data_IF_478570346149
#
_entry.id   IF_478570346149
#
_cell.length_a   1.000
_cell.length_b   1.000
_cell.length_c   1.000
_cell.angle_alpha   90.00
_cell.angle_beta   90.00
_cell.angle_gamma   90.00
#
_symmetry.space_group_name_H-M   'P 1'
#
loop_
_entity.id
_entity.type
_entity.pdbx_description
1 polymer ?
#
# COMPACT_ATOMS: atom_id res chain seq x y z
N UNK A 1 -39.06 23.98 -3.86
CA UNK A 1 -37.75 24.53 -4.67
C UNK A 1 -36.89 23.45 -3.90
N UNK A 2 -37.25 22.36 -4.40
CA UNK A 2 -36.19 21.04 -3.95
C UNK A 2 -34.71 20.95 -4.89
N UNK A 3 -33.44 21.70 -3.94
CA UNK A 3 -32.19 21.32 -4.11
C UNK A 3 -32.12 20.15 -4.54
N UNK A 4 -32.03 19.19 -4.83
CA UNK A 4 -31.26 17.98 -4.97
C UNK A 4 -29.67 18.02 -5.48
N UNK A 5 -29.24 18.57 -4.70
CA UNK A 5 -27.45 18.04 -4.14
C UNK A 5 -27.27 16.66 -4.63
N UNK A 6 -26.57 16.41 -6.06
CA UNK A 6 -26.06 15.08 -6.23
C UNK A 6 -25.42 14.61 -5.10
N UNK A 7 -25.33 12.98 -4.59
CA UNK A 7 -24.29 13.05 -3.91
C UNK A 7 -22.89 13.09 -4.83
N UNK A 8 -21.75 12.95 -3.73
CA UNK A 8 -20.09 12.92 -4.18
C UNK A 8 -20.46 11.36 -4.69
N UNK A 9 -21.05 10.62 -4.62
CA UNK A 9 -21.34 8.79 -5.52
C UNK A 9 -21.27 8.94 -6.72
N UNK A 10 -22.40 10.28 -7.35
CA UNK A 10 -22.92 10.58 -8.56
C UNK A 10 -21.83 11.68 -8.97
N UNK A 11 -21.16 12.13 -8.34
CA UNK A 11 -20.12 13.28 -8.62
C UNK A 11 -18.62 12.18 -9.41
N UNK A 12 -18.12 11.12 -8.47
CA UNK A 12 -17.08 10.14 -8.85
C UNK A 12 -17.52 9.55 -9.96
N UNK A 13 -18.37 8.43 -10.22
CA UNK A 13 -18.98 8.13 -11.24
C UNK A 13 -19.25 8.57 -12.64
N UNK A 14 -19.14 9.93 -12.63
CA UNK A 14 -19.34 10.99 -13.85
C UNK A 14 -17.73 11.14 -14.29
N UNK A 15 -17.11 11.52 -13.51
CA UNK A 15 -15.65 11.92 -13.99
C UNK A 15 -14.78 10.87 -14.57
N UNK A 16 -15.04 9.36 -14.32
CA UNK A 16 -14.40 8.35 -14.57
C UNK A 16 -14.62 8.25 -16.43
N UNK A 17 -15.72 9.09 -17.33
CA UNK A 17 -16.38 8.95 -18.95
C UNK A 17 -15.41 9.55 -19.60
N UNK A 18 -14.37 11.10 -19.08
CA UNK A 18 -14.04 12.00 -19.85
C UNK A 18 -12.59 11.93 -20.04
N UNK A 19 -12.34 10.52 -20.96
CA UNK A 19 -10.93 10.46 -21.39
C UNK A 19 -11.13 10.01 -22.49
N UNK A 20 -12.01 10.83 -23.77
CA UNK A 20 -11.73 10.77 -25.44
C UNK A 20 -12.68 11.45 -25.59
N UNK A 21 -12.74 12.58 -26.53
CA UNK A 21 -13.21 13.10 -27.53
C UNK A 21 -14.85 14.19 -27.30
N UNK A 22 -14.57 15.32 -27.79
CA UNK A 22 -15.03 16.04 -28.38
C UNK A 22 -16.41 17.20 -27.84
N UNK A 23 -16.41 18.34 -27.70
CA UNK A 23 -16.90 19.35 -26.86
C UNK A 23 -18.42 19.62 -27.65
N UNK A 24 -19.36 19.00 -26.70
CA UNK A 24 -20.59 20.18 -26.78
C UNK A 24 -20.98 20.18 -25.47
N UNK A 25 -21.67 21.37 -25.36
CA UNK A 25 -21.70 22.41 -23.90
C UNK A 25 -22.36 21.22 -23.20
N UNK A 26 -22.72 20.94 -21.87
CA UNK A 26 -23.01 20.27 -20.75
C UNK A 26 -22.06 20.64 -19.25
N UNK A 27 -22.62 20.93 -18.31
CA UNK A 27 -22.12 21.89 -16.72
C UNK A 27 -21.10 20.87 -16.59
N UNK A 28 -19.74 21.01 -16.83
CA UNK A 28 -18.99 19.96 -16.04
C UNK A 28 -18.65 20.24 -14.76
N UNK A 29 -19.43 19.65 -13.90
CA UNK A 29 -18.99 19.35 -12.50
C UNK A 29 -17.37 18.75 -12.26
N UNK A 30 -16.51 19.55 -12.01
CA UNK A 30 -14.92 19.50 -11.79
C UNK A 30 -14.79 18.32 -11.23
N UNK A 31 -14.09 17.43 -11.28
CA UNK A 31 -13.92 16.12 -10.34
C UNK A 31 -13.01 17.14 -8.97
N UNK A 32 -13.24 16.15 -7.60
CA UNK A 32 -12.77 16.75 -7.19
C UNK A 32 -11.04 16.17 -6.82
N UNK A 33 -10.17 17.51 -6.91
CA UNK A 33 -8.78 17.27 -7.14
C UNK A 33 -8.19 16.74 -5.99
N UNK A 34 -6.96 16.09 -5.81
CA UNK A 34 -6.23 15.02 -4.86
C UNK A 34 -6.25 16.23 -3.84
N UNK A 35 -5.90 17.66 -3.82
CA UNK A 35 -5.47 18.95 -3.15
C UNK A 35 -6.57 19.03 -2.42
N UNK A 36 -7.73 19.27 -2.71
CA UNK A 36 -9.35 19.41 -2.13
C UNK A 36 -9.62 18.30 -1.26
N UNK A 37 -9.40 17.15 -1.59
CA UNK A 37 -9.67 15.90 -0.69
C UNK A 37 -8.80 16.21 0.77
N UNK A 38 -7.37 16.35 0.23
CA UNK A 38 -6.55 16.07 1.26
C UNK A 38 -6.72 17.55 2.15
N UNK A 39 -7.02 18.76 1.97
CA UNK A 39 -7.02 19.66 2.73
C UNK A 39 -8.71 19.29 3.47
N UNK A 40 -9.48 18.83 2.63
CA UNK A 40 -10.69 18.30 3.51
C UNK A 40 -10.36 17.69 4.84
N UNK A 41 -10.47 18.34 6.16
CA UNK A 41 -10.36 17.72 7.36
C UNK A 41 -11.60 17.08 7.84
N UNK A 42 -12.78 17.32 7.13
CA UNK A 42 -13.98 16.73 7.54
C UNK A 42 -14.39 15.51 7.28
N UNK A 43 -13.58 15.12 6.01
CA UNK A 43 -13.56 13.50 5.66
C UNK A 43 -12.31 12.88 5.86
N UNK A 44 -12.36 11.46 5.94
CA UNK A 44 -11.42 10.19 6.35
C UNK A 44 -10.87 10.24 4.99
N UNK A 45 -9.67 9.65 4.81
CA UNK A 45 -9.25 9.29 3.46
C UNK A 45 -8.99 7.80 3.46
N UNK A 46 -9.29 7.03 3.00
CA UNK A 46 -9.05 5.41 2.96
C UNK A 46 -8.53 4.77 2.09
N UNK A 47 -7.15 4.74 2.00
CA UNK A 47 -6.49 3.94 1.06
C UNK A 47 -6.15 2.14 1.22
N UNK A 48 -6.32 1.65 0.21
CA UNK A 48 -6.10 0.07 0.15
C UNK A 48 -4.77 -0.38 -0.82
N UNK A 49 -3.48 -0.98 -0.38
CA UNK A 49 -2.46 -0.69 -0.60
C UNK A 49 -2.19 -3.13 -1.04
N UNK A 50 -1.68 -3.02 -2.19
CA UNK A 50 -1.09 -4.01 -2.16
C UNK A 50 -0.01 -4.39 -2.43
N UNK A 51 1.20 -5.42 -1.59
CA UNK A 51 2.74 -5.40 -1.60
C UNK A 51 2.61 -6.53 -3.11
N UNK A 52 2.84 -6.08 -4.50
CA UNK A 52 3.24 -7.68 -5.11
C UNK A 52 4.38 -8.39 -4.94
N UNK A 53 4.41 -9.29 -3.60
CA UNK A 53 5.41 -9.91 -3.75
C UNK A 53 4.67 -11.20 -3.12
N UNK A 54 5.58 -12.48 -3.04
CA UNK A 54 5.41 -13.48 -2.37
C UNK A 54 5.64 -13.58 -1.02
N UNK A 55 4.91 -14.13 -0.09
CA UNK A 55 5.07 -14.00 1.05
C UNK A 55 5.78 -15.57 1.48
N UNK A 56 7.06 -15.01 2.26
CA UNK A 56 8.45 -15.90 2.73
C UNK A 56 7.43 -16.94 3.61
N UNK A 57 7.99 -18.22 3.40
CA UNK A 57 7.53 -19.58 4.09
C UNK A 57 5.39 -19.55 3.97
N UNK A 58 4.87 -19.48 3.38
CA UNK A 58 3.39 -19.04 3.75
C UNK A 58 2.66 -19.21 1.96
N UNK A 59 1.51 -20.32 1.92
CA UNK A 59 0.88 -20.60 3.09
C UNK A 59 1.59 -21.98 3.99
N UNK A 60 2.57 -22.18 3.18
CA UNK A 60 3.31 -23.40 3.47
C UNK A 60 4.88 -22.93 3.74
N UNK A 61 5.76 -23.72 4.52
CA UNK A 61 7.32 -23.63 4.75
C UNK A 61 8.13 -23.62 3.44
N UNK A 62 7.59 -24.42 2.19
CA UNK A 62 7.83 -24.64 0.62
C UNK A 62 7.96 -23.59 0.17
N UNK A 63 7.21 -23.13 0.30
CA UNK A 63 6.54 -21.75 -0.66
C UNK A 63 7.21 -20.26 -0.17
N UNK A 64 8.12 -19.69 -0.99
CA UNK A 64 8.88 -18.47 -0.88
C UNK A 64 9.65 -18.88 0.60
N UNK A 65 11.39 -19.64 0.44
CA UNK A 65 12.24 -19.46 1.24
C UNK A 65 12.85 -18.10 1.32
N UNK A 66 13.26 -17.89 0.16
CA UNK A 66 14.27 -16.45 0.49
C UNK A 66 13.64 -14.70 0.08
N UNK A 67 14.04 -13.97 0.78
CA UNK A 67 13.03 -12.90 0.69
C UNK A 67 13.96 -11.99 -1.03
N UNK A 68 14.56 -12.50 -1.79
CA UNK A 68 15.11 -12.11 -3.46
C UNK A 68 13.86 -12.75 -4.15
N UNK A 69 13.34 -13.94 -3.60
CA UNK A 69 12.82 -14.87 -4.13
C UNK A 69 11.31 -14.37 -4.67
N UNK A 70 10.83 -13.24 -3.52
CA UNK A 70 9.55 -12.47 -3.44
C UNK A 70 9.30 -12.09 -4.58
N UNK A 71 9.83 -11.63 -5.65
CA UNK A 71 9.30 -11.41 -7.17
C UNK A 71 8.73 -12.18 -7.84
N UNK A 72 9.31 -13.42 -7.69
CA UNK A 72 8.51 -14.44 -8.30
C UNK A 72 7.19 -14.62 -8.18
N UNK A 73 6.16 -13.68 -8.59
CA UNK A 73 5.07 -14.31 -7.86
C UNK A 73 4.24 -15.09 -9.29
N UNK A 74 3.46 -16.08 -8.12
CA UNK A 74 2.34 -17.30 -8.61
C UNK A 74 1.26 -16.60 -9.47
N UNK A 75 0.84 -17.09 -10.50
CA UNK A 75 -0.25 -16.76 -11.26
C UNK A 75 -1.76 -16.82 -10.47
N UNK A 76 -1.64 -17.27 -8.92
CA UNK A 76 -2.94 -17.21 -8.36
C UNK A 76 -2.90 -15.79 -7.46
N UNK A 77 -1.26 -15.11 -7.16
CA UNK A 77 -1.31 -13.87 -7.07
C UNK A 77 -1.23 -13.04 -8.00
N UNK A 78 -0.65 -12.79 -8.84
CA UNK A 78 -1.15 -12.53 -10.18
C UNK A 78 -2.83 -12.34 -10.20
N UNK A 79 -3.67 -13.00 -10.43
CA UNK A 79 -5.45 -13.17 -10.51
C UNK A 79 -5.47 -12.66 -9.67
N UNK A 80 -5.59 -13.13 -8.48
CA UNK A 80 -6.57 -12.28 -7.22
C UNK A 80 -5.78 -10.63 -7.26
N UNK A 81 -4.73 -10.44 -7.76
CA UNK A 81 -4.41 -8.61 -7.84
C UNK A 81 -5.34 -7.94 -8.80
N UNK A 82 -5.26 -8.75 -9.98
CA UNK A 82 -6.23 -8.30 -11.06
C UNK A 82 -7.79 -8.38 -10.70
N UNK A 83 -8.41 -9.24 -10.10
CA UNK A 83 -10.01 -9.24 -9.81
C UNK A 83 -10.10 -8.45 -8.37
N UNK A 84 -9.06 -8.12 -7.37
CA UNK A 84 -8.93 -6.91 -6.48
C UNK A 84 -9.19 -5.87 -6.82
N UNK A 85 -8.09 -5.19 -8.00
CA UNK A 85 -8.14 -4.07 -8.70
C UNK A 85 -9.73 -3.83 -9.69
N UNK A 86 -10.16 -4.77 -10.14
CA UNK A 86 -11.84 -5.18 -10.76
C UNK A 86 -12.33 -4.68 -9.78
N UNK A 87 -12.91 -5.18 -8.89
CA UNK A 87 -13.17 -4.80 -7.55
C UNK A 87 -13.53 -3.70 -7.15
N UNK A 88 -12.29 -3.00 -6.54
CA UNK A 88 -12.24 -1.81 -5.85
C UNK A 88 -12.84 -0.47 -7.11
N UNK A 89 -12.15 -0.71 -8.33
CA UNK A 89 -13.10 0.05 -9.68
C UNK A 89 -14.25 -0.07 -9.42
N UNK A 90 -15.18 -1.00 -9.21
CA UNK A 90 -16.67 -0.80 -9.29
C UNK A 90 -17.03 -0.16 -8.20
N UNK A 91 -16.28 -0.13 -6.98
CA UNK A 91 -16.69 0.80 -5.79
C UNK A 91 -16.54 2.62 -6.08
N UNK A 92 -15.92 2.49 -7.57
CA UNK A 92 -15.39 4.15 -7.41
C UNK A 92 -14.14 4.02 -7.00
N UNK A 93 -13.40 3.23 -6.28
CA UNK A 93 -11.81 3.25 -5.75
C UNK A 93 -10.60 3.26 -6.84
N UNK A 94 -9.55 3.08 -5.70
CA UNK A 94 -8.22 2.36 -6.34
C UNK A 94 -7.57 2.28 -5.36
N UNK A 95 -6.69 1.06 -5.70
CA UNK A 95 -5.55 -0.17 -4.95
C UNK A 95 -4.48 0.87 -5.28
N UNK A 96 -3.82 1.28 -4.71
CA UNK A 96 -2.14 1.57 -4.38
C UNK A 96 -1.47 0.32 -4.39
N UNK A 97 -0.76 -0.31 -5.75
CA UNK A 97 0.09 -1.38 -5.72
C UNK A 97 1.81 -0.93 -5.66
N UNK A 98 2.35 -1.87 -4.59
CA UNK A 98 3.92 -1.73 -4.76
C UNK A 98 4.58 -3.00 -4.91
N UNK A 99 5.03 -2.67 -6.20
CA UNK A 99 6.11 -3.96 -6.86
C UNK A 99 7.42 -4.23 -6.90
N UNK A 100 7.89 -5.04 -5.81
CA UNK A 100 9.21 -5.64 -5.84
C UNK A 100 9.70 -6.04 -7.56
N UNK A 101 11.07 -5.01 -7.57
CA UNK A 101 11.72 -5.47 -9.14
C UNK A 101 11.49 -6.75 -10.18
N UNK A 102 12.18 -7.79 -9.31
CA UNK A 102 12.27 -8.66 -10.16
C UNK A 102 10.68 -9.46 -10.22
N UNK A 103 9.60 -9.01 -10.04
CA UNK A 103 8.55 -8.94 -10.94
C UNK A 103 8.47 -8.76 -12.24
N UNK A 104 9.64 -7.86 -13.07
CA UNK A 104 10.30 -7.50 -14.05
C UNK A 104 10.96 -8.46 -14.72
N UNK A 105 10.97 -9.10 -14.13
CA UNK A 105 12.14 -10.41 -14.46
C UNK A 105 11.27 -11.49 -15.23
N UNK A 106 10.05 -11.56 -14.89
CA UNK A 106 8.91 -12.61 -15.45
C UNK A 106 8.85 -12.02 -17.53
N UNK A 107 8.46 -13.02 -17.95
CA UNK A 107 8.27 -13.06 -19.40
C UNK A 107 7.15 -11.91 -19.83
N UNK A 108 6.24 -12.43 -19.24
CA UNK A 108 4.84 -11.52 -19.34
C UNK A 108 4.29 -10.99 -18.05
N UNK A 109 4.03 -9.49 -18.23
CA UNK A 109 3.87 -8.44 -17.20
C UNK A 109 2.08 -8.00 -17.45
N UNK A 110 1.89 -8.72 -18.66
CA UNK A 110 0.75 -7.65 -19.15
C UNK A 110 -0.63 -7.78 -17.89
N UNK A 111 -0.97 -8.68 -17.31
CA UNK A 111 -1.56 -8.42 -16.00
C UNK A 111 -1.43 -7.04 -15.05
N UNK A 112 -0.05 -7.09 -15.02
CA UNK A 112 0.41 -5.52 -14.31
C UNK A 112 0.06 -4.16 -15.05
N UNK A 113 0.19 -4.46 -16.70
CA UNK A 113 -0.42 -2.95 -17.18
C UNK A 113 -1.61 -2.93 -17.40
N UNK A 114 -2.64 -4.69 -17.41
CA UNK A 114 -4.27 -4.03 -17.15
C UNK A 114 -4.37 -3.17 -15.70
N UNK A 115 -3.53 -3.55 -14.68
CA UNK A 115 -4.21 -2.87 -13.42
C UNK A 115 -3.96 -1.39 -13.82
N UNK A 116 -2.20 -1.33 -14.51
CA UNK A 116 -2.14 -0.14 -14.54
C UNK A 116 -3.39 1.15 -15.73
N UNK A 117 -3.56 0.19 -16.34
CA UNK A 117 -4.49 0.81 -17.68
C UNK A 117 -5.93 0.96 -16.77
N UNK A 118 -5.97 0.39 -15.71
CA UNK A 118 -7.42 0.57 -15.02
C UNK A 118 -7.03 1.83 -14.15
N UNK A 119 -6.06 2.43 -14.26
CA UNK A 119 -6.60 3.70 -13.11
C UNK A 119 -5.57 3.28 -11.87
N UNK A 120 -5.11 2.65 -11.87
CA UNK A 120 -4.07 1.69 -10.26
C UNK A 120 -2.88 2.36 -10.42
N UNK A 121 -2.15 3.44 -9.09
CA UNK A 121 -0.74 3.79 -9.32
C UNK A 121 -0.33 2.36 -8.63
N UNK A 122 1.24 2.44 -9.63
CA UNK A 122 1.97 1.22 -8.86
C UNK A 122 3.70 1.97 -8.26
N UNK A 123 3.59 1.92 -6.96
CA UNK A 123 5.15 2.72 -6.38
C UNK A 123 5.96 1.34 -6.27
N UNK A 124 7.54 1.76 -5.91
CA UNK A 124 8.64 0.82 -5.71
C UNK A 124 8.52 0.05 -4.72
N UNK A 125 8.57 -1.02 -4.54
CA UNK A 125 9.39 -2.04 -3.34
C UNK A 125 10.43 -2.64 -3.21
N UNK A 126 11.44 -1.89 -4.17
CA UNK A 126 12.64 -2.41 -4.09
C UNK A 126 13.24 -3.45 -4.96
N UNK A 127 14.55 -3.50 -5.71
CA UNK A 127 14.30 -4.70 -6.96
C UNK A 127 14.62 -6.06 -6.09
N UNK A 128 15.38 -6.53 -5.19
CA UNK A 128 15.26 -7.93 -4.12
C UNK A 128 14.71 -7.88 -2.95
N UNK A 129 13.55 -6.83 -2.62
CA UNK A 129 13.42 -6.93 -1.46
C UNK A 129 14.44 -6.24 -0.24
N UNK A 130 15.14 -5.36 -0.14
CA UNK A 130 16.00 -5.02 0.41
C UNK A 130 15.59 -4.38 1.71
N UNK A 131 16.70 -4.28 3.13
CA UNK A 131 16.39 -4.11 3.90
C UNK A 131 16.87 -2.30 3.96
N UNK A 132 16.17 -1.44 3.86
CA UNK A 132 16.60 -0.32 3.67
C UNK A 132 17.78 0.28 4.69
N UNK A 133 17.45 -0.02 6.32
CA UNK A 133 18.19 0.34 7.06
C UNK A 133 19.13 -0.28 7.43
N UNK A 134 19.84 -1.09 6.44
CA UNK A 134 20.90 -1.86 6.69
C UNK A 134 22.65 -1.23 6.83
N UNK A 135 23.56 -1.40 7.38
CA UNK A 135 24.54 -0.61 8.46
C UNK A 135 25.28 -1.60 7.60
N UNK A 136 25.34 -2.65 7.30
CA UNK A 136 26.56 -3.52 6.66
C UNK A 136 25.66 -4.55 6.02
N UNK A 137 26.55 -5.15 5.11
CA UNK A 137 26.27 -5.58 3.74
C UNK A 137 25.55 -7.23 3.94
N UNK A 138 25.70 -7.62 4.82
CA UNK A 138 24.88 -9.17 5.25
C UNK A 138 23.42 -8.84 5.35
N UNK A 139 23.30 -7.64 6.06
CA UNK A 139 21.95 -6.95 6.72
C UNK A 139 20.94 -7.01 5.57
N UNK A 140 21.13 -6.11 4.69
CA UNK A 140 20.97 -5.82 3.38
C UNK A 140 19.59 -6.83 2.75
N UNK A 141 20.26 -8.10 2.20
CA UNK A 141 19.33 -9.02 1.97
C UNK A 141 20.03 -10.48 1.93
N UNK A 142 19.77 -11.67 2.63
CA UNK A 142 20.19 -12.80 2.79
C UNK A 142 20.93 -13.16 1.16
N UNK A 143 20.64 -13.16 0.21
CA UNK A 143 21.11 -13.04 -1.52
C UNK A 143 22.72 -12.84 -1.32
N UNK A 144 22.67 -11.27 -1.11
CA UNK A 144 24.11 -10.69 -0.86
C UNK A 144 25.27 -11.74 0.90
N UNK A 145 24.20 -11.83 1.00
CA UNK A 145 25.27 -13.04 2.68
C UNK A 145 25.45 -14.11 2.08
N UNK A 146 24.81 -14.63 0.95
CA UNK A 146 25.47 -15.60 0.22
C UNK A 146 25.94 -15.79 -0.73
N UNK A 147 25.86 -14.68 -1.97
CA UNK A 147 26.85 -14.05 -2.56
C UNK A 147 27.52 -12.57 -2.62
N UNK A 148 28.14 -12.67 -1.74
CA UNK A 148 28.70 -11.26 -1.32
C UNK A 148 29.68 -10.72 -2.89
N UNK A 149 30.03 -11.50 -3.28
CA UNK A 149 30.99 -10.31 -4.90
C UNK A 149 29.82 -9.95 -5.29
N UNK A 150 28.33 -9.90 -5.42
CA UNK A 150 27.82 -9.07 -6.04
C UNK A 150 27.50 -7.97 -5.68
N UNK A 151 28.08 -7.37 -4.39
CA UNK A 151 28.09 -6.38 -3.79
C UNK A 151 29.91 -6.14 -3.23
N UNK A 152 30.65 -7.10 -4.31
CA UNK A 152 32.05 -6.41 -3.70
C UNK A 152 32.39 -5.05 -4.14
N UNK A 153 32.64 -4.16 -3.22
CA UNK A 153 33.35 -2.77 -3.10
C UNK A 153 32.12 -1.78 -2.53
N UNK A 154 31.12 -2.00 -2.66
CA UNK A 154 29.77 -0.99 -2.42
C UNK A 154 29.44 -0.75 -1.41
N UNK A 155 29.08 -0.13 -0.53
CA UNK A 155 28.61 0.42 0.53
C UNK A 155 26.64 -0.50 0.31
N UNK A 156 26.45 -0.12 1.78
CA UNK A 156 24.90 -0.55 1.88
C UNK A 156 24.30 0.58 1.00
N UNK A 157 24.67 1.88 1.52
CA UNK A 157 23.67 2.49 0.71
C UNK A 157 24.10 2.88 -0.95
N UNK A 158 25.06 2.34 -1.23
CA UNK A 158 25.17 2.20 -2.84
C UNK A 158 23.87 1.04 -3.54
N UNK A 159 24.07 0.16 -2.71
CA UNK A 159 23.45 -1.33 -3.09
C UNK A 159 21.98 -0.86 -2.74
N UNK A 160 21.45 -0.04 -1.60
CA UNK A 160 20.14 0.01 -1.16
C UNK A 160 19.27 1.26 -2.30
N UNK A 161 20.46 1.73 -2.81
CA UNK A 161 19.95 3.35 -3.93
C UNK A 161 20.26 2.45 -4.97
N UNK A 162 21.11 1.42 -5.70
CA UNK A 162 21.12 1.17 -6.62
C UNK A 162 19.55 -0.16 -6.48
N UNK A 163 19.06 -0.71 -6.16
CA UNK A 163 18.07 -1.90 -6.14
C UNK A 163 17.21 -0.37 -6.37
N UNK A 164 16.81 0.71 -5.33
CA UNK A 164 15.95 0.92 -5.93
C UNK A 164 15.77 1.91 -7.40
N UNK A 165 16.72 1.99 -7.96
CA UNK A 165 16.99 2.99 -9.55
C UNK A 165 15.96 2.04 -10.29
N UNK A 166 17.02 0.49 -9.95
CA UNK A 166 16.84 -0.66 -11.26
C UNK A 166 14.94 -0.73 -10.80
N UNK A 167 14.54 -1.03 -10.02
CA UNK A 167 12.54 -1.07 -10.01
C UNK A 167 12.27 0.50 -10.69
N UNK A 168 12.81 1.75 -10.28
CA UNK A 168 12.78 2.50 -11.06
C UNK A 168 12.26 2.35 -12.73
N UNK A 169 13.98 2.25 -13.39
CA UNK A 169 13.90 1.34 -14.42
C UNK A 169 13.20 0.05 -15.25
N UNK A 170 13.03 -0.91 -14.38
CA UNK A 170 11.90 -1.72 -14.15
C UNK A 170 10.40 -1.21 -15.15
N UNK A 171 9.92 -0.43 -13.97
CA UNK A 171 8.58 0.14 -14.03
C UNK A 171 8.61 1.10 -15.67
N UNK A 172 9.60 1.74 -15.67
CA UNK A 172 9.77 2.51 -17.13
C UNK A 172 9.76 1.74 -18.35
N UNK A 173 10.60 0.61 -18.24
CA UNK A 173 10.59 0.19 -19.00
C UNK A 173 9.57 -0.88 -19.91
N UNK A 174 9.29 -1.57 -18.76
CA UNK A 174 8.48 -3.17 -19.15
C UNK A 174 7.03 -2.53 -18.99
N UNK A 175 6.50 -1.34 -18.36
CA UNK A 175 5.28 -1.01 -18.14
C UNK A 175 5.19 0.42 -18.50
N UNK A 176 5.94 1.37 -19.04
CA UNK A 176 6.04 2.65 -19.08
C UNK A 176 5.66 4.06 -18.19
N UNK A 177 5.64 3.56 -16.86
CA UNK A 177 5.16 4.62 -16.12
C UNK A 177 6.61 4.69 -15.21
N UNK A 178 6.23 5.69 -14.51
CA UNK A 178 7.16 6.57 -13.41
C UNK A 178 6.81 5.70 -11.85
N UNK A 179 7.70 5.29 -11.25
CA UNK A 179 7.12 5.07 -9.93
C UNK A 179 5.85 6.05 -8.91
N UNK A 180 4.85 5.35 -8.38
CA UNK A 180 3.86 6.66 -7.54
C UNK A 180 4.54 6.13 -6.29
N UNK A 181 5.37 6.84 -6.09
CA UNK A 181 5.88 6.88 -4.81
C UNK A 181 6.96 5.26 -4.35
N UNK A 182 7.29 5.16 -3.02
CA UNK A 182 7.54 4.46 -2.48
C UNK A 182 7.21 3.53 -1.33
N UNK A 183 7.30 2.46 -1.05
CA UNK A 183 7.28 1.56 0.08
C UNK A 183 8.57 0.22 0.72
N UNK A 184 8.93 0.77 1.67
CA UNK A 184 10.35 0.13 2.50
C UNK A 184 9.71 -1.46 2.68
N UNK A 185 10.56 -2.69 2.04
CA UNK A 185 10.59 -3.54 2.35
C UNK A 185 10.68 -3.89 3.91
N UNK A 186 9.09 -4.47 4.33
CA UNK A 186 9.15 -4.36 5.78
C UNK A 186 8.86 -2.99 6.54
N UNK A 187 7.67 -2.98 7.53
CA UNK A 187 7.28 -1.81 8.29
C UNK A 187 8.36 -1.74 9.35
N UNK A 188 8.49 -0.26 9.71
CA UNK A 188 9.54 0.03 11.06
C UNK A 188 8.56 0.67 12.03
N UNK A 189 8.64 0.00 13.34
CA UNK A 189 7.61 0.93 14.05
C UNK A 189 8.21 2.46 14.54
N UNK A 190 9.17 2.87 14.50
CA UNK A 190 9.80 4.37 14.46
C UNK A 190 9.39 4.98 12.99
N UNK A 191 9.57 4.17 12.28
CA UNK A 191 9.62 5.07 10.64
C UNK A 191 10.98 4.56 10.12
N UNK A 192 11.59 5.91 9.54
CA UNK A 192 12.58 6.45 9.42
C UNK A 192 13.85 6.79 10.30
N UNK A 193 12.70 7.60 11.70
CA UNK A 193 13.42 8.40 12.51
C UNK A 193 14.45 8.13 13.03
N UNK A 194 15.85 8.93 12.95
CA UNK A 194 16.87 8.25 13.36
C UNK A 194 18.12 7.92 11.92
N UNK A 195 17.97 8.31 10.65
CA UNK A 195 17.76 7.67 9.61
C UNK A 195 18.08 8.97 8.66
N UNK A 196 18.24 10.06 8.92
CA UNK A 196 18.30 11.17 8.24
C UNK A 196 18.97 10.65 6.46
N UNK A 197 19.93 10.27 7.01
CA UNK A 197 21.07 9.41 5.77
C UNK A 197 20.06 8.98 4.54
N UNK A 198 19.09 7.97 5.07
CA UNK A 198 17.94 7.24 4.20
C UNK A 198 17.30 7.85 3.64
N UNK A 199 16.75 9.16 4.96
CA UNK A 199 15.63 10.13 4.02
C UNK A 199 16.07 10.63 3.29
N UNK A 200 17.06 11.28 3.03
CA UNK A 200 17.92 12.05 1.80
C UNK A 200 17.87 11.24 1.06
N UNK A 201 18.46 10.10 0.92
CA UNK A 201 18.62 9.26 0.00
C UNK A 201 16.90 8.99 -1.03
N UNK A 202 16.31 8.97 -0.16
CA UNK A 202 14.94 8.77 -0.80
C UNK A 202 14.46 10.17 -1.53
N UNK A 203 14.68 10.90 -0.90
CA UNK A 203 15.10 12.53 -1.87
C UNK A 203 15.32 12.87 -3.04
N UNK A 204 16.92 12.42 -2.96
CA UNK A 204 17.38 12.40 -3.85
C UNK A 204 17.12 11.15 -5.10
N UNK A 205 16.57 10.30 -4.56
CA UNK A 205 15.81 9.58 -5.57
C UNK A 205 14.58 10.17 -6.21
N UNK A 206 13.91 11.26 -6.01
CA UNK A 206 13.04 11.95 -6.48
C UNK A 206 11.72 11.54 -5.50
N UNK A 207 11.54 10.75 -4.56
CA UNK A 207 10.55 10.48 -4.11
C UNK A 207 10.19 11.71 -2.71
N UNK A 208 9.20 12.59 -2.57
CA UNK A 208 8.62 12.89 -1.83
C UNK A 208 7.79 12.55 -0.79
N UNK A 209 7.66 11.20 -0.69
CA UNK A 209 7.02 10.27 0.58
C UNK A 209 7.12 8.94 0.60
N UNK A 210 6.87 8.58 1.14
CA UNK A 210 7.25 6.78 1.61
C UNK A 210 6.41 6.21 2.30
N UNK A 211 6.17 5.22 2.12
CA UNK A 211 5.05 4.64 3.15
C UNK A 211 6.09 3.15 4.40
N UNK A 212 6.73 3.81 5.03
CA UNK A 212 7.69 2.63 6.24
C UNK A 212 7.06 2.55 7.28
N UNK A 213 6.07 3.56 8.37
CA UNK A 213 5.98 3.31 9.69
C UNK A 213 5.09 2.34 9.63
N UNK A 214 5.15 1.19 10.40
CA UNK A 214 4.21 0.52 10.86
C UNK A 214 4.08 0.58 12.38
N UNK A 215 3.16 1.20 13.43
CA UNK A 215 2.53 1.26 14.27
C UNK A 215 2.46 -0.17 15.38
N UNK A 216 3.61 -0.26 16.47
CA UNK A 216 3.42 -1.57 17.27
C UNK A 216 2.15 -1.48 17.78
N UNK A 217 1.71 -2.84 17.61
CA UNK A 217 0.18 -3.40 18.11
C UNK A 217 -0.10 -4.70 18.67
N UNK A 218 -0.64 -5.44 19.68
CA UNK A 218 -0.35 -6.63 19.62
C UNK A 218 -1.47 -7.64 18.75
N UNK A 219 -0.53 -8.57 18.48
CA UNK A 219 -1.53 -9.96 18.29
C UNK A 219 -1.94 -10.96 18.50
N UNK A 220 -1.86 -10.98 20.14
CA UNK A 220 -2.74 -11.98 20.46
C UNK A 220 -1.33 -13.58 20.51
N UNK A 221 -2.10 -14.42 21.07
CA UNK A 221 -1.34 -15.46 20.93
C UNK A 221 -1.55 -16.55 19.72
N UNK A 222 -0.69 -17.14 19.01
CA UNK A 222 -0.39 -17.68 17.89
C UNK A 222 -1.53 -18.85 17.79
N UNK A 223 -2.75 -18.86 17.05
CA UNK A 223 -3.59 -19.65 17.13
C UNK A 223 -4.26 -19.65 17.79
N UNK A 224 -4.60 -18.88 18.98
CA UNK A 224 -5.76 -18.57 19.84
C UNK A 224 -6.88 -17.42 19.12
N UNK A 225 -7.38 -17.62 19.02
CA UNK A 225 -8.70 -16.30 19.15
C UNK A 225 -8.22 -15.15 20.07
N UNK A 226 -7.91 -14.25 19.23
CA UNK A 226 -7.67 -13.01 19.80
C UNK A 226 -8.98 -12.46 20.91
N UNK A 227 -8.43 -11.98 21.68
CA UNK A 227 -9.19 -11.40 22.75
C UNK A 227 -9.63 -9.86 22.02
N UNK A 228 -10.55 -8.88 23.38
CA UNK A 228 -11.29 -7.84 23.10
C UNK A 228 -9.56 -6.90 23.11
N UNK A 229 -8.72 -7.00 24.31
CA UNK A 229 -7.57 -6.55 24.18
C UNK A 229 -6.93 -6.32 22.95
N UNK A 230 -6.71 -6.94 22.28
CA UNK A 230 -6.13 -7.36 21.04
C UNK A 230 -6.67 -6.47 20.11
N UNK A 231 -7.89 -6.66 19.73
CA UNK A 231 -8.80 -5.52 18.89
C UNK A 231 -8.74 -4.20 19.77
N UNK A 232 -8.84 -4.12 20.60
CA UNK A 232 -8.19 -2.97 21.49
C UNK A 232 -7.51 -1.57 21.07
N UNK A 233 -6.23 -2.64 21.49
CA UNK A 233 -4.56 -2.73 21.01
C UNK A 233 -4.42 -2.17 19.30
N UNK A 234 -5.20 -2.76 18.69
CA UNK A 234 -5.05 -2.59 17.37
C UNK A 234 -5.56 -1.19 16.72
N UNK A 235 -7.05 -0.65 16.99
CA UNK A 235 -8.17 0.15 17.10
C UNK A 235 -6.85 1.25 17.57
N UNK A 236 -6.39 0.88 18.64
CA UNK A 236 -5.58 2.01 19.34
C UNK A 236 -4.45 2.79 18.88
N UNK A 237 -3.72 1.74 17.70
CA UNK A 237 -2.68 1.60 17.54
C UNK A 237 -2.87 2.91 16.06
N UNK A 238 -4.16 2.58 15.60
CA UNK A 238 -4.16 3.42 14.90
C UNK A 238 -3.96 5.10 15.08
N UNK A 239 -4.28 5.48 16.03
CA UNK A 239 -4.17 6.80 15.98
C UNK A 239 -2.46 7.20 15.88
N UNK A 240 -1.47 6.08 15.81
CA UNK A 240 -0.13 6.28 15.58
C UNK A 240 0.01 6.34 14.29
N UNK A 241 -0.68 5.62 13.57
CA UNK A 241 -0.92 5.67 11.55
C UNK A 241 -1.50 6.33 10.80
N UNK A 242 -0.95 7.80 11.70
CA UNK A 242 -1.21 9.20 10.49
C UNK A 242 -0.44 9.49 10.44
N UNK A 243 -0.58 9.88 9.05
CA UNK A 243 0.73 10.74 7.98
C UNK A 243 1.65 12.47 8.59
N UNK A 244 3.21 12.07 8.55
CA UNK A 244 3.46 12.65 9.12
C UNK A 244 5.21 13.23 7.98
N UNK A 245 5.32 14.54 8.37
CA UNK A 245 6.61 14.87 7.93
C UNK A 245 7.82 15.15 8.78
N UNK A 246 8.87 13.92 7.68
CA UNK A 246 9.97 14.04 8.72
C UNK A 246 11.31 15.30 8.49
N UNK A 247 12.03 15.90 9.29
CA UNK A 247 12.90 17.21 9.65
C UNK A 247 13.28 17.32 7.87
N UNK A 248 13.33 16.39 7.33
CA UNK A 248 14.14 16.30 6.24
C UNK A 248 13.42 16.82 5.03
N UNK A 249 12.09 17.18 5.21
CA UNK A 249 11.28 16.90 4.37
C UNK A 249 10.28 15.75 3.69
N UNK A 250 11.08 14.86 3.73
CA UNK A 250 9.95 13.58 3.59
C UNK A 250 9.07 13.18 4.26
N UNK A 251 7.88 13.20 3.51
CA UNK A 251 6.39 12.89 4.23
C UNK A 251 6.75 10.97 4.35
N UNK A 252 6.23 10.65 5.96
CA UNK A 252 5.75 9.03 5.91
C UNK A 252 4.01 9.07 5.76
N UNK A 253 3.40 7.67 4.66
CA UNK A 253 2.62 7.56 5.03
C UNK A 253 2.57 6.12 6.11
N UNK A 254 1.65 6.27 7.06
CA UNK A 254 2.17 4.73 7.93
C UNK A 254 1.12 3.44 7.52
N UNK A 255 1.43 2.91 7.19
CA UNK A 255 0.55 1.69 7.34
C UNK A 255 0.17 1.58 8.48
N UNK A 256 -1.97 0.93 8.35
CA UNK A 256 -2.28 0.83 9.23
C UNK A 256 -2.30 -0.46 10.17
N UNK A 257 -2.48 -0.79 10.94
CA UNK A 257 -2.29 -2.03 11.89
C UNK A 257 -4.17 -2.55 11.71
N UNK A 258 -4.10 -3.72 11.30
CA UNK A 258 -3.38 -4.98 11.09
C UNK A 258 -3.00 -5.39 10.12
N UNK A 259 -1.76 -5.77 9.30
CA UNK A 259 -1.42 -6.65 8.04
C UNK A 259 -1.78 -8.07 7.89
N UNK A 260 -2.09 -8.41 7.08
CA UNK A 260 -2.56 -9.66 6.50
C UNK A 260 -1.48 -10.67 7.03
N UNK A 261 0.13 -10.28 6.46
CA UNK A 261 0.48 -11.15 7.48
C UNK A 261 0.68 -11.72 8.66
N UNK A 262 0.49 -10.50 9.44
CA UNK A 262 0.28 -10.31 10.94
C UNK A 262 -0.56 -11.29 11.57
N UNK A 263 -1.76 -11.22 10.94
CA UNK A 263 -3.08 -12.03 11.14
C UNK A 263 -3.08 -13.46 10.58
N UNK A 264 -2.41 -13.71 9.36
CA UNK A 264 -2.66 -14.78 8.89
C UNK A 264 -1.38 -15.82 9.05
N UNK A 265 -0.14 -15.31 8.88
CA UNK A 265 1.17 -15.98 8.55
C UNK A 265 1.82 -16.21 10.51
N UNK A 266 1.74 -15.18 11.12
CA UNK A 266 2.33 -14.88 12.69
C UNK A 266 1.47 -15.28 13.38
N UNK A 267 -0.06 -14.97 13.25
CA UNK A 267 -1.44 -15.25 14.57
C UNK A 267 -1.46 -16.33 14.47
N UNK A 268 -1.67 -16.51 12.81
CA UNK A 268 -2.81 -18.20 12.81
C UNK A 268 -4.12 -17.28 12.68
N UNK A 269 -4.67 -16.26 12.36
CA UNK A 269 -5.97 -15.86 12.61
C UNK A 269 -7.24 -16.42 11.30
N UNK A 270 -8.61 -16.77 11.81
CA UNK A 270 -9.41 -17.05 11.00
C UNK A 270 -10.00 -15.54 9.99
N UNK A 271 -10.28 -15.75 9.48
CA UNK A 271 -10.26 -14.94 8.23
C UNK A 271 -11.79 -13.55 8.58
N UNK A 272 -12.65 -14.28 10.06
CA UNK A 272 -13.86 -13.47 10.47
C UNK A 272 -13.04 -12.42 11.75
N UNK A 273 -11.67 -13.03 12.04
CA UNK A 273 -11.33 -12.06 13.22
C UNK A 273 -10.38 -11.02 12.63
N UNK A 274 -9.48 -11.26 11.26
CA UNK A 274 -9.30 -10.22 10.43
C UNK A 274 -10.24 -9.19 9.90
N UNK A 275 -11.31 -9.54 9.34
CA UNK A 275 -12.56 -8.69 9.74
C UNK A 275 -12.82 -8.01 10.50
N UNK A 276 -13.27 -8.58 11.39
CA UNK A 276 -13.28 -8.26 12.68
C UNK A 276 -12.47 -6.60 13.18
N UNK A 277 -10.95 -6.80 12.58
CA UNK A 277 -9.94 -6.22 12.85
C UNK A 277 -10.31 -4.92 12.05
N UNK A 278 -10.47 -5.10 10.74
CA UNK A 278 -10.52 -3.91 9.96
C UNK A 278 -11.41 -3.04 10.33
N UNK A 279 -12.56 -3.83 10.25
CA UNK A 279 -14.30 -3.46 10.47
C UNK A 279 -13.78 -2.33 11.67
N UNK A 280 -13.11 -2.21 12.93
CA UNK A 280 -13.05 -1.61 13.92
C UNK A 280 -11.90 -0.58 13.39
N UNK A 281 -10.99 -0.87 13.30
CA UNK A 281 -9.99 0.23 12.20
C UNK A 281 -10.79 1.14 11.39
N UNK A 282 -11.16 0.96 10.72
CA UNK A 282 -12.10 1.31 9.70
C UNK A 282 -13.34 2.43 9.87
N UNK A 283 -13.94 1.74 10.96
CA UNK A 283 -15.32 2.72 11.65
C UNK A 283 -14.64 3.66 12.45
N UNK A 284 -13.30 3.50 13.39
CA UNK A 284 -12.70 4.61 13.81
C UNK A 284 -11.77 5.49 13.34
N UNK A 285 -11.62 5.18 12.04
CA UNK A 285 -11.09 5.94 11.00
C UNK A 285 -11.74 6.92 10.63
N UNK A 286 -13.04 6.57 10.43
CA UNK A 286 -14.23 7.47 9.87
C UNK A 286 -14.70 8.36 10.58
N UNK A 287 -14.91 7.71 11.97
CA UNK A 287 -15.31 8.80 13.17
C UNK A 287 -14.53 9.95 13.35
N UNK A 288 -13.20 9.65 13.30
CA UNK A 288 -11.75 10.55 13.82
C UNK A 288 -11.46 11.45 12.38
N UNK A 289 -12.02 11.10 11.91
CA UNK A 289 -11.70 11.76 10.56
C UNK A 289 -10.37 12.05 9.84
N UNK A 290 -9.79 10.21 10.12
CA UNK A 290 -8.43 10.29 10.13
C UNK A 290 -8.01 9.63 9.02
N UNK A 291 -6.70 8.69 8.60
CA UNK A 291 -6.27 8.52 7.66
C UNK A 291 -6.46 6.60 7.85
N UNK A 292 -6.50 5.90 7.01
CA UNK A 292 -6.61 4.49 6.89
C UNK A 292 -5.81 4.07 5.91
N UNK A 293 -4.99 3.17 5.67
CA UNK A 293 -3.73 2.71 4.93
C UNK A 293 -3.61 1.21 4.85
N UNK A 294 -4.64 0.57 4.62
CA UNK A 294 -4.57 -1.37 4.36
C UNK A 294 -3.39 -2.08 4.15
N UNK A 295 -2.79 -2.67 4.52
CA UNK A 295 -1.25 -2.92 3.68
C UNK A 295 -1.97 -4.69 4.10
N UNK A 296 -1.68 -5.09 2.63
CA UNK A 296 -2.10 -6.61 2.48
C UNK A 296 -0.76 -7.02 1.19
N UNK A 297 -0.87 -8.84 0.85
CA UNK A 297 -0.43 -8.97 -0.08
C UNK A 297 -1.08 -10.25 -0.59
N UNK A 298 -1.07 -9.63 -1.98
CA UNK A 298 -2.24 -11.39 -2.91
C UNK A 298 -1.84 -12.73 -2.34
N UNK A 299 -0.45 -12.56 -2.19
CA UNK A 299 0.42 -14.11 -1.91
C UNK A 299 -0.26 -14.40 -0.92
N UNK A 300 -0.83 -13.81 0.43
CA UNK A 300 -1.03 -14.08 1.57
C UNK A 300 -2.55 -13.95 1.64
N UNK A 301 -3.82 -13.44 1.21
CA UNK A 301 -5.01 -13.19 0.45
C UNK A 301 -5.88 -14.16 -0.35
N UNK A 302 -4.95 -14.48 -1.23
CA UNK A 302 -5.29 -15.76 -2.09
C UNK A 302 -5.84 -16.76 -1.66
N UNK A 303 -4.70 -17.33 -0.72
CA UNK A 303 -5.39 -18.74 0.06
C UNK A 303 -6.18 -18.32 1.54
N UNK A 304 -6.13 -17.29 2.10
CA UNK A 304 -6.57 -17.10 3.38
C UNK A 304 -8.30 -16.13 2.98
N UNK A 305 -8.55 -14.97 2.34
CA UNK A 305 -9.21 -14.75 2.16
C UNK A 305 -9.54 -14.53 -0.21
N UNK A 306 -9.83 -15.47 -0.47
CA UNK A 306 -10.23 -15.97 -2.14
C UNK A 306 -11.22 -15.37 -2.52
N UNK A 307 -11.97 -14.96 -1.61
CA UNK A 307 -13.54 -14.45 -2.57
C UNK A 307 -13.23 -12.22 -2.31
N UNK A 308 -12.22 -12.31 -1.89
CA UNK A 308 -11.33 -10.78 -1.52
C UNK A 308 -12.59 -10.03 -0.54
N UNK A 309 -13.05 -10.63 0.57
CA UNK A 309 -13.73 -10.03 1.41
C UNK A 309 -13.51 -8.58 2.24
N UNK A 310 -12.15 -9.08 2.63
CA UNK A 310 -11.02 -8.23 3.25
C UNK A 310 -11.10 -7.09 2.80
N UNK A 311 -11.31 -6.61 1.45
CA UNK A 311 -11.28 -5.92 0.51
C UNK A 311 -13.01 -4.88 0.26
N UNK A 312 -13.30 -6.06 0.24
CA UNK A 312 -15.03 -5.25 -0.28
C UNK A 312 -15.48 -4.83 0.99
N UNK A 313 -14.99 -5.70 2.73
CA UNK A 313 -15.58 -5.04 3.60
C UNK A 313 -15.26 -3.76 3.55
N UNK A 314 -13.77 -3.05 3.21
CA UNK A 314 -13.26 -2.04 3.37
C UNK A 314 -14.47 -0.85 2.54
N UNK A 315 -14.32 -1.47 1.15
CA UNK A 315 -15.25 -0.73 0.13
C UNK A 315 -16.85 -0.33 1.04
N UNK A 316 -17.08 -1.27 1.27
CA UNK A 316 -18.51 -1.27 1.73
C UNK A 316 -18.81 -0.17 2.90
N UNK A 317 -17.44 0.16 3.77
CA UNK A 317 -18.14 1.08 4.81
C UNK A 317 -17.55 2.30 4.38
N UNK A 318 -16.87 1.70 3.45
CA UNK A 318 -16.56 3.83 2.38
C UNK A 318 -17.97 3.87 2.55
N UNK A 319 -18.34 3.63 1.16
CA UNK A 319 -19.76 3.49 0.71
C UNK A 319 -20.50 3.85 1.54
N UNK A 320 -20.98 2.97 2.50
CA UNK A 320 -21.75 3.45 2.95
C UNK A 320 -21.37 5.18 4.24
N UNK A 321 -20.19 5.40 4.43
CA UNK A 321 -19.84 6.44 5.10
C UNK A 321 -20.72 7.82 4.82
N UNK A 322 -20.60 7.86 3.25
CA UNK A 322 -21.12 8.45 1.92
C UNK A 322 -20.26 9.88 2.53
N UNK A 323 -20.19 11.23 2.52
CA UNK A 323 -19.53 12.25 2.53
C UNK A 323 -18.47 12.14 3.77
N UNK A 324 -18.26 11.26 4.75
CA UNK A 324 -17.39 11.07 5.65
C UNK A 324 -16.38 10.59 5.30
N UNK A 325 -16.15 9.91 4.54
CA UNK A 325 -14.92 9.04 3.80
C UNK A 325 -15.09 9.08 2.16
N UNK A 326 -13.34 8.81 1.90
CA UNK A 326 -13.01 8.95 0.70
C UNK A 326 -12.24 7.88 -0.06
N UNK A 327 -12.45 7.18 -0.74
CA UNK A 327 -11.29 6.54 -1.26
C UNK A 327 -10.09 6.73 -2.18
N UNK A 328 -8.84 7.34 -1.38
CA UNK A 328 -7.53 7.86 -2.04
C UNK A 328 -6.42 6.70 -1.94
N UNK A 329 -5.73 7.36 -3.11
CA UNK A 329 -4.64 6.96 -3.51
C UNK A 329 -3.41 7.31 -2.14
N UNK A 330 -2.51 6.76 -2.06
CA UNK A 330 -1.42 7.10 -1.12
C UNK A 330 -0.30 8.86 -1.43
N UNK A 331 -0.68 8.96 -2.50
CA UNK A 331 -0.10 10.44 -2.82
C UNK A 331 -1.00 11.60 -2.58
N UNK A 332 -2.25 11.33 -2.01
CA UNK A 332 -3.58 12.18 -1.84
C UNK A 332 -3.38 12.10 -0.12
N UNK A 333 -3.12 11.06 0.66
CA UNK A 333 -2.45 11.52 1.81
C UNK A 333 -1.70 11.76 2.20
N UNK A 334 -0.38 11.91 1.45
CA UNK A 334 0.93 12.41 1.53
C UNK A 334 0.55 13.97 1.60
N UNK A 335 -0.19 13.93 0.91
CA UNK A 335 -0.55 15.91 0.70
C UNK A 335 -1.41 16.49 2.11
N UNK A 336 -1.82 15.64 2.73
CA UNK A 336 -2.34 15.86 3.95
C UNK A 336 -1.60 16.13 4.91
N UNK A 337 -0.25 15.68 4.93
CA UNK A 337 0.94 15.55 5.97
C UNK A 337 1.13 16.63 6.10
N UNK A 338 1.20 18.06 4.65
CA UNK A 338 1.96 19.37 4.62
C UNK A 338 0.92 19.96 4.64
N UNK A 339 1.45 21.19 5.85
CA UNK A 339 0.67 22.43 6.00
C UNK A 339 0.62 22.88 4.68
N UNK A 340 -0.74 23.46 4.59
CA UNK A 340 -1.21 24.67 3.32
C UNK A 340 -0.31 25.73 3.33
#
# INVERSE_FOLDING_TARGET
MDTNLLSRRDFLATSLLAGGGLALGGNVFGAVSRKDLAADRNTALIAITLDLEMARNFPTWETTHWDYEKGNLNDEAKKYSVEAARRVKAYGGVIHFFVVGRVFEQENVDWLKQIVQSGHPVGNHTYDHVYVLATKPEEIQYRFRRAPWLIEGKTPAEVIRENIRLTNEALKTRIGIAPAGFRTPGGFADGLHGRPDVQQMMLDLGFKWISCKYPVHPYGVPGAEPTADVFDGIVKAQEAAQPFVYPTGLVDVPMSPISDVGAFRNSRWKLDHFLKAIRLAVEWTIEHRAVFDFLAHPSVLYPSDPEVRAIELICDLVNKAGDKAAFVDLETIALRAKPG
#
